data_IF_576552213217
#
_entry.id   IF_576552213217
#
_cell.length_a   1.000
_cell.length_b   1.000
_cell.length_c   1.000
_cell.angle_alpha   90.00
_cell.angle_beta   90.00
_cell.angle_gamma   90.00
#
_symmetry.space_group_name_H-M   'P 1'
#
loop_
_entity.id
_entity.type
_entity.pdbx_description
1 polymer ?
#
# COMPACT_ATOMS: atom_id res chain seq x y z
N UNK A 1 14.70 -7.67 -0.68
CA UNK A 1 15.87 -8.39 -0.07
C UNK A 1 16.65 -9.72 -1.02
N UNK A 2 15.03 -10.56 -1.09
CA UNK A 2 15.80 -11.78 -1.67
C UNK A 2 15.97 -11.61 -3.18
N UNK A 3 15.85 -10.91 -3.54
CA UNK A 3 15.86 -10.23 -5.14
C UNK A 3 17.19 -9.64 -5.42
N UNK A 4 17.86 -8.74 -4.00
CA UNK A 4 19.43 -8.47 -3.60
C UNK A 4 20.24 -9.40 -3.11
N UNK A 5 19.91 -10.43 -2.78
CA UNK A 5 20.26 -11.89 -2.24
C UNK A 5 20.71 -12.79 -3.45
N UNK A 6 19.75 -12.59 -4.44
CA UNK A 6 20.06 -13.75 -5.76
C UNK A 6 21.05 -13.29 -6.47
N UNK A 7 21.26 -11.73 -6.66
CA UNK A 7 21.84 -10.95 -7.38
C UNK A 7 23.57 -10.79 -6.94
N UNK A 8 23.40 -10.97 -5.30
CA UNK A 8 24.66 -10.47 -5.09
C UNK A 8 24.90 -9.17 -4.71
N UNK A 9 24.09 -8.27 -5.25
CA UNK A 9 24.24 -6.82 -4.61
C UNK A 9 24.24 -6.35 -3.55
N UNK A 10 25.57 -5.50 -3.32
CA UNK A 10 26.18 -5.31 -2.23
C UNK A 10 26.67 -3.51 -2.43
N UNK A 11 26.91 -3.05 -3.50
CA UNK A 11 26.54 -1.47 -3.69
C UNK A 11 25.94 -0.54 -3.97
N UNK A 12 25.95 0.35 -2.47
CA UNK A 12 24.37 1.35 -2.13
C UNK A 12 23.60 1.89 -3.15
N UNK A 13 24.29 1.89 -4.44
CA UNK A 13 23.59 2.90 -5.79
C UNK A 13 22.94 1.85 -6.36
N UNK A 14 23.40 0.70 -6.52
CA UNK A 14 22.42 -0.49 -6.99
C UNK A 14 21.10 -1.23 -6.07
N UNK A 15 21.22 -1.02 -4.94
CA UNK A 15 20.38 -1.38 -3.99
C UNK A 15 19.70 -0.37 -4.40
N UNK A 16 19.66 1.35 -4.63
CA UNK A 16 18.88 2.21 -4.35
C UNK A 16 18.01 1.77 -5.74
N UNK A 17 18.76 1.61 -6.97
CA UNK A 17 18.21 1.34 -8.26
C UNK A 17 17.25 0.37 -8.23
N UNK A 18 17.60 -1.02 -7.39
CA UNK A 18 16.38 -2.15 -7.49
C UNK A 18 15.35 -1.94 -6.63
N UNK A 19 15.26 -0.55 -5.95
CA UNK A 19 14.36 -0.47 -4.94
C UNK A 19 13.60 0.50 -5.66
N UNK A 20 14.17 1.47 -6.40
CA UNK A 20 13.20 2.60 -7.60
C UNK A 20 12.80 1.49 -8.52
N UNK A 21 13.41 -0.15 -8.98
CA UNK A 21 12.65 -0.82 -9.98
C UNK A 21 11.68 -1.41 -9.04
N UNK A 22 11.90 -1.58 -8.35
CA UNK A 22 10.71 -2.63 -6.97
C UNK A 22 9.36 -1.75 -6.77
N UNK A 23 9.71 -0.12 -6.62
CA UNK A 23 8.77 0.51 -6.65
C UNK A 23 7.79 0.75 -7.66
N UNK A 24 8.66 1.30 -8.90
CA UNK A 24 7.53 1.10 -10.59
C UNK A 24 6.94 -0.46 -10.65
N UNK A 25 7.94 -1.36 -10.60
CA UNK A 25 7.37 -2.70 -11.48
C UNK A 25 7.28 -3.80 -10.57
N UNK A 26 7.25 -3.56 -8.83
CA UNK A 26 6.76 -4.33 -8.43
C UNK A 26 7.60 -6.06 -7.89
N UNK A 27 7.22 -6.68 -7.48
CA UNK A 27 8.25 -7.51 -7.13
C UNK A 27 8.11 -9.13 -7.74
N UNK A 28 7.27 -9.77 -8.44
CA UNK A 28 6.13 -10.64 -9.09
C UNK A 28 8.10 -11.26 -9.50
N UNK A 29 8.20 -12.54 -9.02
CA UNK A 29 9.93 -13.18 -9.32
C UNK A 29 9.84 -13.34 -10.97
N UNK A 30 8.81 -13.64 -11.74
CA UNK A 30 9.22 -13.74 -12.90
C UNK A 30 8.93 -12.63 -14.28
N UNK A 31 9.11 -11.35 -13.07
CA UNK A 31 9.18 -9.65 -14.28
C UNK A 31 10.92 -9.84 -14.31
N UNK A 32 11.99 -10.51 -13.58
CA UNK A 32 13.15 -10.60 -13.60
C UNK A 32 13.63 -10.53 -14.75
N UNK A 33 13.20 -11.78 -15.50
CA UNK A 33 12.89 -12.47 -16.21
C UNK A 33 13.40 -11.21 -17.79
N UNK A 34 12.50 -10.42 -17.93
CA UNK A 34 12.08 -9.14 -18.81
C UNK A 34 13.32 -8.47 -18.87
N UNK A 35 14.00 -8.13 -19.86
CA UNK A 35 14.77 -6.97 -19.86
C UNK A 35 14.58 -5.76 -20.43
N UNK A 36 13.26 -5.59 -21.05
CA UNK A 36 12.87 -4.41 -21.85
C UNK A 36 11.52 -3.91 -21.03
N UNK A 37 11.29 -2.66 -20.73
CA UNK A 37 10.35 -2.36 -20.09
C UNK A 37 8.76 -2.46 -20.86
N UNK A 38 8.84 -2.89 -22.19
CA UNK A 38 7.89 -3.24 -23.10
C UNK A 38 7.58 -4.94 -22.64
N UNK A 39 8.08 -5.46 -22.48
CA UNK A 39 8.11 -7.09 -21.96
C UNK A 39 7.51 -7.11 -20.33
N UNK A 40 8.39 -6.61 -19.63
CA UNK A 40 7.12 -6.22 -18.13
C UNK A 40 6.06 -5.76 -18.37
N UNK A 41 6.25 -4.74 -19.34
CA UNK A 41 4.43 -4.29 -19.17
C UNK A 41 3.62 -5.49 -19.55
N UNK A 42 4.34 -6.30 -20.92
CA UNK A 42 3.08 -7.68 -21.67
C UNK A 42 3.02 -8.95 -20.41
N UNK A 43 3.83 -8.87 -19.53
CA UNK A 43 3.96 -9.61 -18.41
C UNK A 43 3.08 -9.38 -17.78
N UNK A 44 3.07 -8.29 -16.73
CA UNK A 44 2.33 -7.75 -15.82
C UNK A 44 0.80 -7.54 -16.27
N UNK A 45 0.58 -7.18 -17.77
CA UNK A 45 -0.96 -7.22 -17.89
C UNK A 45 -1.28 -8.76 -18.52
N UNK A 46 -0.32 -9.59 -18.74
CA UNK A 46 -1.07 -10.86 -19.06
C UNK A 46 -1.09 -11.46 -17.65
N UNK A 47 -0.41 -11.20 -16.45
CA UNK A 47 -0.69 -11.68 -15.39
C UNK A 47 -2.27 -10.86 -14.18
N UNK A 48 -2.18 -9.78 -15.01
CA UNK A 48 -3.76 -8.93 -14.29
C UNK A 48 -4.78 -9.39 -14.57
N UNK A 49 -4.87 -9.77 -15.96
CA UNK A 49 -5.80 -10.56 -17.02
C UNK A 49 -5.73 -11.37 -16.77
N UNK A 50 -5.20 -12.42 -16.73
CA UNK A 50 -5.71 -13.41 -15.82
C UNK A 50 -6.18 -13.76 -14.32
N UNK A 51 -5.26 -13.11 -13.39
CA UNK A 51 -6.68 -12.72 -12.19
C UNK A 51 -7.50 -12.34 -12.62
N UNK A 52 -7.64 -11.14 -13.36
CA UNK A 52 -9.22 -10.62 -13.15
C UNK A 52 -9.99 -11.58 -14.07
N UNK A 53 -9.62 -11.71 -15.13
CA UNK A 53 -10.19 -12.73 -16.34
C UNK A 53 -11.25 -13.68 -15.70
N UNK A 54 -10.04 -14.78 -15.54
CA UNK A 54 -10.29 -16.14 -15.20
C UNK A 54 -10.59 -16.23 -13.82
N UNK A 55 -9.94 -15.84 -12.88
CA UNK A 55 -10.21 -16.07 -11.26
C UNK A 55 -11.58 -15.18 -10.97
N UNK A 56 -11.58 -13.84 -11.04
CA UNK A 56 -12.34 -13.32 -10.62
C UNK A 56 -14.20 -13.02 -11.30
N UNK A 57 -13.77 -12.50 -12.73
CA UNK A 57 -15.03 -12.41 -13.10
C UNK A 57 -15.63 -13.85 -13.35
N UNK A 58 -14.90 -14.86 -13.66
CA UNK A 58 -15.26 -16.03 -14.31
C UNK A 58 -16.05 -16.85 -12.59
N UNK A 59 -15.19 -16.77 -11.62
CA UNK A 59 -16.02 -17.25 -10.34
C UNK A 59 -16.52 -16.53 -9.85
N UNK A 60 -16.99 -15.11 -10.79
CA UNK A 60 -18.12 -14.31 -9.37
C UNK A 60 -18.99 -14.22 -10.22
N UNK A 61 -19.01 -14.42 -11.33
CA UNK A 61 -20.04 -14.90 -12.48
C UNK A 61 -20.07 -12.56 -13.00
N UNK A 62 -19.23 -11.97 -13.28
CA UNK A 62 -19.17 -10.54 -13.02
C UNK A 62 -19.38 -9.97 -14.81
N UNK A 63 -21.01 -9.58 -14.71
CA UNK A 63 -21.20 -9.16 -16.51
C UNK A 63 -20.83 -8.15 -16.58
N UNK A 64 -20.39 -6.96 -15.67
CA UNK A 64 -19.97 -5.85 -16.39
C UNK A 64 -18.47 -5.47 -15.94
N UNK A 65 -17.07 -6.49 -16.89
CA UNK A 65 -16.26 -6.53 -16.20
C UNK A 65 -15.09 -5.01 -16.56
N UNK A 66 -15.84 -3.86 -17.49
CA UNK A 66 -15.19 -2.96 -17.50
C UNK A 66 -15.37 -1.71 -16.62
N UNK A 67 -16.98 -1.75 -15.71
CA UNK A 67 -16.89 -1.26 -14.62
C UNK A 67 -15.87 -1.71 -13.52
N UNK A 68 -15.81 -3.40 -13.09
CA UNK A 68 -14.95 -3.54 -12.63
C UNK A 68 -13.19 -3.39 -12.40
N UNK A 69 -12.82 -3.29 -13.75
CA UNK A 69 -11.81 -2.47 -14.33
C UNK A 69 -11.67 -0.86 -13.60
N UNK A 70 -12.84 -0.20 -13.80
CA UNK A 70 -12.50 0.70 -13.38
C UNK A 70 -12.68 1.19 -12.10
N UNK A 71 -12.97 0.32 -11.04
CA UNK A 71 -13.06 0.15 -10.05
C UNK A 71 -11.70 0.30 -9.41
N UNK A 72 -11.13 -1.23 -10.01
CA UNK A 72 -9.58 -1.15 -9.61
C UNK A 72 -8.95 0.24 -9.90
N UNK A 73 -8.85 0.77 -11.29
CA UNK A 73 -8.27 1.73 -11.91
C UNK A 73 -8.35 3.10 -10.65
N UNK A 74 -9.76 3.16 -9.73
CA UNK A 74 -9.83 4.38 -8.90
C UNK A 74 -8.60 4.09 -8.11
N UNK A 75 -9.11 2.70 -7.32
CA UNK A 75 -8.33 2.37 -6.41
C UNK A 75 -6.92 2.75 -6.50
N UNK A 76 -6.16 2.60 -7.43
CA UNK A 76 -4.86 2.06 -7.98
C UNK A 76 -4.75 3.40 -7.50
N UNK A 77 -5.35 4.59 -8.37
CA UNK A 77 -5.09 5.85 -8.57
C UNK A 77 -5.14 6.90 -7.10
N UNK A 78 -5.70 6.54 -6.15
CA UNK A 78 -6.10 6.74 -4.57
C UNK A 78 -5.51 6.11 -4.16
N UNK A 79 -4.29 5.41 -4.18
CA UNK A 79 -3.52 4.45 -3.13
C UNK A 79 -3.39 5.18 -1.46
N UNK A 80 -3.47 4.47 -0.70
CA UNK A 80 -3.34 4.74 0.49
C UNK A 80 -4.47 6.15 1.06
N UNK A 81 -5.23 6.06 0.50
CA UNK A 81 -6.43 6.99 1.21
C UNK A 81 -7.80 6.01 1.59
N UNK A 82 -8.07 6.94 2.36
CA UNK A 82 -9.23 6.08 2.76
C UNK A 82 -10.35 5.61 1.46
N UNK A 83 -10.90 4.85 1.92
CA UNK A 83 -12.05 4.17 0.60
C UNK A 83 -13.41 5.36 0.83
N UNK A 84 -14.02 5.65 -0.26
CA UNK A 84 -15.57 6.54 -0.08
C UNK A 84 -16.18 5.89 -0.92
N UNK A 85 -16.84 5.24 -1.08
CA UNK A 85 -18.06 4.81 -1.91
C UNK A 85 -18.93 6.17 -2.68
N UNK A 86 -18.91 6.89 -1.76
CA UNK A 86 -19.64 8.14 -2.41
C UNK A 86 -18.69 8.80 -3.39
N UNK A 87 -17.54 9.14 -2.99
CA UNK A 87 -16.73 9.78 -4.03
C UNK A 87 -16.36 8.73 -5.50
N UNK A 88 -16.13 7.79 -5.25
CA UNK A 88 -15.98 6.93 -6.34
C UNK A 88 -17.56 7.22 -7.39
N UNK A 89 -18.67 6.80 -6.58
CA UNK A 89 -19.81 6.96 -7.03
C UNK A 89 -20.27 8.12 -8.15
N UNK A 90 -19.62 9.51 -7.30
CA UNK A 90 -19.40 10.65 -7.64
C UNK A 90 -18.58 10.70 -9.26
N UNK A 91 -17.29 10.35 -8.95
CA UNK A 91 -16.59 10.17 -10.17
C UNK A 91 -17.20 9.06 -11.48
N UNK A 92 -17.75 8.14 -10.90
CA UNK A 92 -18.61 7.19 -12.30
C UNK A 92 -19.50 7.80 -12.86
N UNK A 93 -20.23 8.56 -12.05
CA UNK A 93 -21.76 9.17 -12.47
C UNK A 93 -20.91 10.35 -13.57
N UNK A 94 -19.77 11.10 -13.51
CA UNK A 94 -19.36 11.97 -14.67
C UNK A 94 -19.02 11.33 -16.06
N UNK A 95 -18.77 9.96 -15.89
CA UNK A 95 -18.87 9.10 -17.03
C UNK A 95 -19.31 8.62 -17.52
N UNK A 96 -21.11 8.67 -16.73
CA UNK A 96 -22.31 8.24 -16.91
C UNK A 96 -22.63 6.93 -16.78
N UNK A 97 -21.82 6.36 -15.60
CA UNK A 97 -21.57 4.91 -15.49
C UNK A 97 -22.31 4.71 -13.99
N UNK A 98 -24.10 4.51 -14.01
CA UNK A 98 -24.93 3.94 -13.04
C UNK A 98 -24.02 2.89 -12.07
N UNK A 99 -24.04 2.89 -10.88
CA UNK A 99 -23.56 2.03 -10.16
C UNK A 99 -23.84 2.13 -8.47
N UNK A 100 -24.27 1.13 -7.97
CA UNK A 100 -24.70 1.20 -6.52
C UNK A 100 -23.39 0.85 -5.51
N UNK A 101 -23.77 1.27 -4.48
CA UNK A 101 -22.92 1.42 -3.32
C UNK A 101 -22.48 -0.39 -3.13
N UNK A 102 -23.60 -1.21 -3.40
CA UNK A 102 -23.55 -2.70 -3.17
C UNK A 102 -22.60 -2.99 -4.33
N UNK A 103 -22.79 -2.72 -5.84
CA UNK A 103 -22.08 -3.35 -6.60
C UNK A 103 -20.29 -3.14 -6.32
N UNK A 104 -20.01 -2.09 -5.76
CA UNK A 104 -18.33 -1.51 -5.12
C UNK A 104 -18.58 -1.95 -4.30
N UNK A 105 -19.10 -2.51 -3.35
CA UNK A 105 -18.32 -3.70 -2.10
C UNK A 105 -18.53 -5.11 -2.79
N UNK A 106 -19.34 -5.41 -3.78
CA UNK A 106 -19.22 -6.82 -4.29
C UNK A 106 -17.64 -7.24 -5.12
N UNK A 107 -17.82 -5.74 -5.77
CA UNK A 107 -16.07 -6.04 -6.32
C UNK A 107 -14.68 -5.68 -5.15
N UNK A 108 -14.68 -4.94 -4.58
CA UNK A 108 -13.99 -4.51 -3.35
C UNK A 108 -13.38 -6.64 -2.58
N UNK A 109 -14.80 -7.08 -2.43
CA UNK A 109 -14.81 -8.42 -1.77
C UNK A 109 -14.09 -9.64 -3.05
N UNK A 110 -14.47 -9.30 -4.14
CA UNK A 110 -13.62 -10.16 -5.16
C UNK A 110 -11.91 -9.74 -5.25
N UNK A 111 -11.82 -8.38 -5.32
CA UNK A 111 -10.42 -8.13 -5.53
C UNK A 111 -9.83 -8.67 -4.16
N UNK A 112 -10.28 -8.35 -3.25
CA UNK A 112 -9.80 -9.14 -1.81
C UNK A 112 -9.69 -10.53 -1.74
N UNK A 113 -10.77 -11.07 -2.24
CA UNK A 113 -10.66 -12.76 -2.28
C UNK A 113 -9.61 -13.37 -3.72
N UNK A 114 -9.47 -12.47 -4.34
CA UNK A 114 -8.73 -13.19 -5.46
C UNK A 114 -6.48 -12.48 -5.05
N UNK A 115 -6.40 -11.84 -3.58
CA UNK A 115 -5.38 -11.74 -3.28
C UNK A 115 -5.17 -10.16 -4.25
N UNK A 116 -5.63 -9.75 -5.03
CA UNK A 116 -5.29 -8.81 -6.05
C UNK A 116 -4.84 -7.31 -4.72
N UNK A 117 -5.83 -6.95 -4.05
CA UNK A 117 -5.76 -6.40 -3.00
C UNK A 117 -5.76 -6.65 -1.58
N UNK A 118 -5.11 -6.05 -0.34
CA UNK A 118 -5.92 -6.13 1.26
C UNK A 118 -6.72 -5.03 1.25
N UNK A 119 -7.58 -5.21 2.03
CA UNK A 119 -8.44 -4.56 2.72
C UNK A 119 -7.92 -4.47 4.48
N UNK A 120 -7.93 -3.21 4.99
CA UNK A 120 -7.38 -3.04 5.99
C UNK A 120 -8.04 -2.10 6.54
N UNK A 121 -8.78 -2.40 7.80
CA UNK A 121 -9.42 -1.16 8.64
C UNK A 121 -8.82 -0.65 9.31
N UNK A 122 -9.46 0.48 9.73
CA UNK A 122 -8.93 1.21 10.95
C UNK A 122 -9.62 0.71 12.37
N UNK A 123 -8.48 0.88 13.28
CA UNK A 123 -8.31 0.70 15.00
C UNK A 123 -8.39 1.72 15.31
N UNK A 124 -9.64 2.10 16.48
CA UNK A 124 -9.46 3.26 17.54
C UNK A 124 -9.08 2.68 18.45
N UNK A 125 -7.68 3.94 18.72
CA UNK A 125 -6.65 3.03 19.56
C UNK A 125 -7.06 3.32 21.25
N UNK A 126 -7.85 4.45 21.75
CA UNK A 126 -8.95 4.64 22.83
C UNK A 126 -10.04 4.22 22.79
N UNK A 127 -10.48 4.04 21.69
CA UNK A 127 -11.95 3.04 21.96
C UNK A 127 -11.97 1.64 21.76
N UNK A 128 -10.39 1.15 21.60
CA UNK A 128 -10.85 -0.33 21.75
C UNK A 128 -11.32 -0.77 20.63
N UNK A 129 -11.30 -0.43 19.33
CA UNK A 129 -12.29 -1.28 18.55
C UNK A 129 -12.07 -0.83 17.30
N UNK A 130 -12.80 -1.77 16.43
CA UNK A 130 -12.75 -1.15 14.97
C UNK A 130 -13.54 -0.24 14.08
N UNK A 131 -13.01 0.55 13.41
CA UNK A 131 -14.20 1.52 13.05
C UNK A 131 -15.05 1.13 11.48
N UNK A 132 -16.05 1.16 11.56
CA UNK A 132 -16.69 0.39 10.60
C UNK A 132 -16.71 1.83 9.27
N UNK A 133 -16.38 1.26 7.85
CA UNK A 133 -16.36 1.68 6.97
C UNK A 133 -14.96 2.88 6.93
N UNK A 134 -14.08 2.67 7.56
CA UNK A 134 -12.84 3.28 7.14
C UNK A 134 -12.03 2.61 6.83
N UNK A 135 -12.00 1.99 5.57
CA UNK A 135 -11.12 0.88 5.39
C UNK A 135 -9.92 1.43 3.90
N UNK A 136 -8.65 1.17 4.29
CA UNK A 136 -7.95 1.41 3.12
C UNK A 136 -7.62 0.09 2.30
N UNK A 137 -7.11 0.18 1.02
CA UNK A 137 -6.81 -1.14 0.35
C UNK A 137 -5.76 -0.77 -0.16
N UNK A 138 -4.31 -1.85 -0.11
CA UNK A 138 -3.08 -1.85 -0.14
C UNK A 138 -3.20 -2.71 -1.41
N UNK A 139 -2.21 -2.40 -2.85
CA UNK A 139 -2.18 -3.59 -3.99
C UNK A 139 -1.31 -5.04 -3.10
N UNK A 140 -1.48 -6.22 -3.80
CA UNK A 140 -0.78 -7.36 -3.08
C UNK A 140 0.79 -7.16 -3.87
N UNK A 141 0.92 -6.56 -5.23
CA UNK A 141 2.38 -6.01 -5.95
C UNK A 141 2.02 -4.74 -6.46
N UNK A 142 2.72 -4.14 -6.39
CA UNK A 142 2.57 -2.70 -7.00
C UNK A 142 2.68 -2.65 -8.78
N UNK A 143 3.44 -3.82 -9.13
CA UNK A 143 3.17 -3.97 -11.09
C UNK A 143 2.27 -3.86 -11.50
N UNK A 144 1.34 -4.46 -10.66
CA UNK A 144 0.39 -4.49 -11.11
C UNK A 144 -0.54 -3.10 -10.94
N UNK A 145 -0.46 -2.27 -10.40
CA UNK A 145 -0.77 -0.79 -9.99
C UNK A 145 -0.21 0.03 -11.09
N UNK A 146 1.16 -0.39 -12.13
CA UNK A 146 1.53 0.57 -13.12
C UNK A 146 0.69 0.04 -14.41
N UNK A 147 0.31 -1.38 -14.04
CA UNK A 147 -1.14 -1.66 -15.82
C UNK A 147 -2.53 -0.84 -15.59
N UNK A 148 -3.02 -0.76 -13.82
CA UNK A 148 -4.04 -0.10 -13.94
C UNK A 148 -3.70 1.61 -13.74
N UNK A 149 -2.65 2.24 -13.69
CA UNK A 149 -2.73 3.62 -13.00
C UNK A 149 -2.22 4.45 -15.14
N UNK A 150 -3.37 4.41 -15.95
CA UNK A 150 -3.60 5.02 -17.05
C UNK A 150 -3.03 6.75 -16.93
N UNK A 151 -3.39 7.41 -15.98
CA UNK A 151 -2.56 8.59 -16.20
C UNK A 151 -0.88 9.05 -15.20
N UNK A 152 -0.65 7.89 -15.35
CA UNK A 152 1.00 7.73 -15.35
C UNK A 152 1.26 8.67 -13.86
N UNK A 153 0.61 9.49 -13.04
CA UNK A 153 1.09 10.22 -11.83
C UNK A 153 0.97 9.26 -11.10
N UNK A 154 2.57 9.35 -10.77
CA UNK A 154 3.35 8.39 -9.89
C UNK A 154 3.64 8.91 -8.51
N UNK A 155 2.45 8.35 -7.28
CA UNK A 155 2.34 8.96 -6.36
C UNK A 155 3.27 8.09 -5.34
N UNK A 156 4.88 8.60 -5.40
CA UNK A 156 5.64 7.43 -4.78
C UNK A 156 5.27 7.71 -2.93
N UNK A 157 5.17 9.02 -2.56
CA UNK A 157 4.91 8.78 -1.37
C UNK A 157 3.71 7.72 -0.82
N UNK A 158 2.78 7.39 -1.65
CA UNK A 158 1.81 6.55 -1.38
C UNK A 158 2.32 5.17 -1.23
N UNK A 159 2.59 4.69 -2.53
CA UNK A 159 3.32 3.81 -2.51
C UNK A 159 4.27 3.31 -1.76
N UNK A 160 4.94 3.95 -1.25
CA UNK A 160 6.00 3.60 0.26
C UNK A 160 5.16 2.72 1.23
N UNK A 161 3.89 3.47 1.93
CA UNK A 161 3.04 3.15 2.17
C UNK A 161 2.43 1.51 1.71
N UNK A 162 2.26 1.55 0.73
CA UNK A 162 2.04 0.01 0.25
C UNK A 162 3.57 -0.77 0.19
N UNK A 163 4.02 -0.46 0.34
CA UNK A 163 5.52 -1.37 0.15
C UNK A 163 5.51 -1.63 1.79
N UNK A 164 5.56 -0.96 3.27
CA UNK A 164 5.83 -0.92 3.94
C UNK A 164 4.34 -2.26 5.19
N UNK A 165 3.30 -1.69 4.44
CA UNK A 165 2.39 -2.56 4.29
C UNK A 165 2.83 -4.48 4.19
N UNK A 166 2.81 -4.44 3.03
CA UNK A 166 3.14 -5.83 2.62
C UNK A 166 4.58 -6.08 2.90
N UNK A 167 5.40 -5.53 3.60
CA UNK A 167 6.94 -6.03 4.08
C UNK A 167 5.96 -6.63 5.83
N UNK A 168 5.27 -5.62 6.50
CA UNK A 168 4.96 -6.04 7.86
C UNK A 168 4.06 -7.16 7.88
N UNK A 169 3.29 -7.19 6.39
CA UNK A 169 2.38 -8.73 6.36
C UNK A 169 3.45 -9.89 6.21
N UNK A 170 4.52 -9.78 5.41
CA UNK A 170 5.83 -11.22 5.44
C UNK A 170 6.77 -10.83 6.43
N UNK A 171 6.62 -10.20 7.25
CA UNK A 171 6.97 -10.47 8.57
C UNK A 171 6.15 -10.61 9.78
N UNK A 172 4.70 -11.26 9.16
CA UNK A 172 3.91 -11.82 9.70
C UNK A 172 3.48 -11.31 10.91
N UNK A 173 3.12 -9.78 10.52
CA UNK A 173 2.43 -8.80 11.66
C UNK A 173 0.78 -8.93 11.03
N UNK A 174 -0.07 -9.00 12.14
CA UNK A 174 -1.71 -8.27 11.46
C UNK A 174 -1.63 -6.91 11.59
N UNK A 175 -2.09 -5.82 10.71
CA UNK A 175 -1.78 -4.72 10.27
C UNK A 175 -3.15 -4.01 10.76
N UNK A 176 -3.39 -3.44 10.85
CA UNK A 176 -3.98 -2.29 11.06
C UNK A 176 -3.93 -0.90 10.94
N UNK A 177 -5.00 0.37 10.29
CA UNK A 177 -4.99 2.11 10.81
C UNK A 177 -5.37 2.40 11.93
N UNK A 178 -4.08 3.12 12.52
CA UNK A 178 -4.34 3.67 14.07
C UNK A 178 -5.40 4.83 13.52
N UNK A 179 -5.90 4.95 14.36
CA UNK A 179 -6.77 6.46 14.78
C UNK A 179 -6.44 6.46 16.31
N UNK A 180 -5.84 8.30 16.56
CA UNK A 180 -5.35 8.22 17.53
C UNK A 180 -5.84 9.76 17.92
N UNK A 181 -7.09 9.82 18.34
CA UNK A 181 -7.67 10.73 18.77
C UNK A 181 -8.33 11.89 17.21
N UNK A 182 -8.57 11.15 16.93
CA UNK A 182 -8.66 11.57 14.62
C UNK A 182 -7.30 11.95 14.59
N UNK A 183 -6.20 11.71 14.43
CA UNK A 183 -5.19 11.51 13.60
C UNK A 183 -4.82 10.34 13.58
N UNK A 184 -4.58 10.26 12.02
CA UNK A 184 -4.37 8.45 11.46
C UNK A 184 -2.81 8.38 12.04
N UNK A 185 -2.67 7.36 12.53
CA UNK A 185 -1.31 6.59 12.38
C UNK A 185 -1.45 5.28 11.09
N UNK A 186 -0.56 5.58 10.81
CA UNK A 186 -0.62 4.66 9.35
C UNK A 186 -0.83 3.16 9.25
N UNK A 187 0.08 2.77 10.27
CA UNK A 187 -0.03 1.46 10.86
C UNK A 187 0.30 0.64 12.27
N UNK A 188 0.02 0.13 12.77
CA UNK A 188 -0.80 -0.68 13.85
C UNK A 188 -0.45 -1.93 13.82
N UNK A 189 0.89 -2.76 13.98
CA UNK A 189 1.37 -3.88 13.33
C UNK A 189 1.66 -4.79 15.24
N UNK A 190 0.80 -5.53 14.61
CA UNK A 190 1.00 -6.51 16.20
C UNK A 190 0.87 -8.07 15.38
N UNK A 191 1.95 -8.32 16.66
CA UNK A 191 2.56 -10.05 16.43
C UNK A 191 2.93 -10.52 17.77
N UNK A 192 1.94 -11.63 18.18
CA UNK A 192 1.75 -12.55 19.11
C UNK A 192 1.22 -11.22 20.39
N UNK A 193 2.02 -10.85 21.54
CA UNK A 193 1.88 -9.94 22.47
C UNK A 193 2.98 -8.88 21.93
N UNK A 194 3.22 -8.65 21.09
CA UNK A 194 4.23 -7.17 20.36
C UNK A 194 2.87 -6.37 19.53
N UNK A 195 3.53 -5.14 19.58
CA UNK A 195 2.50 -3.90 19.22
C UNK A 195 4.01 -2.59 18.63
N UNK A 196 3.80 -2.48 17.56
CA UNK A 196 4.36 -1.41 16.97
C UNK A 196 3.23 -0.30 16.41
N UNK A 197 4.41 0.95 16.13
CA UNK A 197 3.21 1.68 15.15
C UNK A 197 4.32 2.45 14.54
N UNK A 198 3.90 2.67 12.84
CA UNK A 198 4.77 3.37 11.85
C UNK A 198 3.52 4.13 11.28
N UNK A 199 4.76 5.10 10.75
CA UNK A 199 4.06 6.46 9.85
C UNK A 199 5.11 6.43 8.59
N UNK A 200 4.81 6.60 7.40
CA UNK A 200 5.25 6.60 6.25
C UNK A 200 5.39 8.14 5.60
N UNK A 201 6.36 8.46 5.42
CA UNK A 201 6.69 9.92 4.44
C UNK A 201 7.14 9.65 3.40
N UNK A 202 7.35 10.15 2.43
CA UNK A 202 8.54 10.43 1.10
C UNK A 202 9.46 10.91 1.54
N UNK A 203 9.57 11.97 2.08
CA UNK A 203 10.37 12.35 2.76
C UNK A 203 10.22 13.49 3.81
N UNK A 204 10.73 13.56 4.86
CA UNK A 204 10.81 14.46 6.39
C UNK A 204 11.67 15.91 5.95
N UNK A 205 12.16 16.12 4.84
CA UNK A 205 12.91 17.54 4.38
C UNK A 205 11.77 18.65 4.93
N UNK A 206 10.83 18.75 4.99
CA UNK A 206 9.89 20.05 5.23
C UNK A 206 9.37 19.64 6.88
N UNK A 207 9.49 20.94 7.54
CA UNK A 207 9.25 21.38 9.07
C UNK A 207 7.92 20.71 9.21
N UNK A 208 7.13 20.93 8.29
CA UNK A 208 5.69 20.78 7.82
C UNK A 208 5.18 19.32 8.07
N UNK A 209 5.89 18.82 7.40
CA UNK A 209 6.01 16.86 7.57
C UNK A 209 6.23 16.36 8.61
N UNK A 210 8.02 16.96 8.40
CA UNK A 210 8.12 16.32 9.84
C UNK A 210 7.24 16.36 11.09
N UNK A 211 6.41 17.44 11.61
CA UNK A 211 5.85 18.06 13.28
C UNK A 211 4.75 16.65 12.61
N UNK A 212 4.12 16.73 11.33
CA UNK A 212 3.10 16.22 10.75
C UNK A 212 2.94 14.24 11.22
N UNK A 213 4.08 13.87 10.95
CA UNK A 213 4.55 12.31 11.27
C UNK A 213 4.94 11.87 12.48
N UNK A 214 5.52 12.43 13.25
CA UNK A 214 5.93 12.65 14.77
C UNK A 214 4.77 13.26 15.29
N UNK A 215 4.62 14.09 14.98
CA UNK A 215 2.62 14.89 15.87
C UNK A 215 1.79 13.44 15.96
N UNK A 216 1.49 12.05 15.06
CA UNK A 216 0.58 11.10 14.58
C UNK A 216 0.94 10.75 16.31
N UNK A 217 1.77 10.47 17.32
CA UNK A 217 2.11 9.81 18.11
C UNK A 217 1.46 10.89 19.66
N UNK A 218 1.55 11.72 19.19
CA UNK A 218 1.29 12.75 20.31
C UNK A 218 0.03 12.20 21.32
N UNK A 219 0.39 11.93 22.63
CA UNK A 219 -0.88 11.96 23.58
C UNK A 219 -1.18 10.25 23.63
N UNK A 220 -0.19 9.37 23.04
CA UNK A 220 -0.02 8.04 22.50
C UNK A 220 0.98 7.32 23.78
N UNK A 221 -0.11 7.33 25.05
CA UNK A 221 0.61 6.80 26.22
C UNK A 221 0.58 5.47 26.59
N UNK A 222 1.44 4.87 25.42
CA UNK A 222 1.73 3.62 25.71
C UNK A 222 3.08 3.64 25.13
N UNK A 223 4.18 2.11 25.82
CA UNK A 223 5.51 2.22 25.33
C UNK A 223 5.93 1.06 24.64
N UNK A 224 5.28 0.94 23.04
CA UNK A 224 4.91 0.32 22.03
C UNK A 224 6.52 1.01 21.51
N UNK A 225 7.35 0.54 20.42
CA UNK A 225 8.08 1.02 19.38
C UNK A 225 7.30 1.44 18.49
N UNK A 226 7.16 3.22 17.90
CA UNK A 226 6.92 3.94 16.94
C UNK A 226 8.23 4.53 16.46
N UNK A 227 7.54 4.46 15.02
CA UNK A 227 8.57 4.20 13.93
C UNK A 227 8.22 5.30 13.06
N UNK A 228 8.95 6.27 12.03
CA UNK A 228 9.00 6.78 10.88
C UNK A 228 9.75 6.59 10.09
N UNK A 229 8.83 5.87 9.15
CA UNK A 229 10.00 5.20 7.66
C UNK A 229 10.13 6.43 6.52
N UNK A 230 11.49 6.57 6.34
CA UNK A 230 10.79 7.56 4.99
C UNK A 230 11.95 6.94 4.58
N UNK A 231 12.13 8.06 2.73
CA UNK A 231 13.37 7.66 2.02
C UNK A 231 14.93 8.35 2.14
N UNK A 232 14.43 9.25 3.50
CA UNK A 232 15.47 10.02 3.87
C UNK A 232 16.88 8.91 4.84
N UNK A 233 17.59 9.62 4.46
CA UNK A 233 19.22 9.05 4.77
C UNK A 233 19.58 9.19 6.40
N UNK A 234 19.16 11.14 6.63
CA UNK A 234 19.34 11.76 8.21
C UNK A 234 18.70 11.08 8.09
N UNK A 235 19.10 10.66 10.07
CA UNK A 235 18.32 10.02 11.24
C UNK A 235 17.76 11.68 11.50
N UNK A 236 16.40 11.37 11.75
CA UNK A 236 15.08 12.37 12.19
C UNK A 236 14.66 12.24 13.59
N UNK A 237 15.44 10.87 14.09
CA UNK A 237 15.23 10.55 15.55
C UNK A 237 14.75 11.41 16.62
N UNK A 238 13.71 11.41 17.23
CA UNK A 238 13.34 12.41 18.56
C UNK A 238 11.92 11.91 19.32
N UNK A 239 12.29 12.09 20.52
CA UNK A 239 11.29 12.03 21.36
C UNK A 239 10.84 10.84 21.98
N UNK A 240 11.75 9.54 21.58
CA UNK A 240 11.86 8.14 21.79
C UNK A 240 11.13 7.53 20.23
N UNK A 241 10.81 8.61 19.44
CA UNK A 241 10.32 7.57 18.34
C UNK A 241 11.63 7.69 17.33
N UNK A 242 11.41 6.42 16.64
CA UNK A 242 12.89 5.91 15.57
C UNK A 242 12.46 6.02 14.36
N UNK A 243 13.39 6.90 13.89
CA UNK A 243 13.26 6.95 12.14
C UNK A 243 13.88 5.93 11.57
N UNK A 244 13.58 5.81 10.47
CA UNK A 244 14.34 4.80 9.43
C UNK A 244 14.28 5.17 8.20
N UNK A 245 15.46 4.68 7.24
CA UNK A 245 15.18 4.55 5.77
C UNK A 245 15.08 3.19 5.40
N UNK A 246 13.60 3.59 4.73
CA UNK A 246 13.20 2.65 4.05
C UNK A 246 13.84 1.29 3.26
N UNK A 247 15.36 1.80 3.04
CA UNK A 247 15.80 0.54 2.13
C UNK A 247 16.06 0.01 3.54
N UNK A 248 17.00 0.50 4.40
CA UNK A 248 18.05 0.11 5.29
C UNK A 248 16.30 -0.72 6.14
N UNK A 249 15.46 -0.68 6.41
CA UNK A 249 14.10 -1.18 7.41
C UNK A 249 13.46 -2.38 6.41
N UNK A 250 13.92 -2.38 5.09
CA UNK A 250 13.77 -3.36 4.51
C UNK A 250 14.50 -4.36 4.56
N UNK A 251 15.90 -4.48 4.73
CA UNK A 251 16.88 -5.31 4.57
C UNK A 251 17.32 -5.88 6.06
N UNK A 252 16.65 -5.20 7.37
CA UNK A 252 16.36 -5.31 8.37
C UNK A 252 15.96 -7.00 8.54
N UNK A 253 16.68 -8.20 9.71
CA UNK A 253 16.58 -9.33 9.20
C UNK A 253 15.42 -9.32 10.54
#
# INVERSE_FOLDING_TARGET
KEVLELKEIKDEKEIENAFNDYLLWGGLPQRFEFKTEEGMKTYLSDVFDAIVLKDIVKRNNIKNVSLFQRIMEYLVTNPSQFFSPTNMIGELEKEKIPVSTKTIYDCLDYATGAILMSRISTYDIRGKRILTRKDKYYLTDLGLGQILNVNKKTQFGAYLGNIVYNELVCRGYTVSIGNNNGKEIDFIATKYNQKEYYQVAYTLASKETEEREFGAYKNLDDNYPKYVISTDKLDYSQNGIIHKNIIDWLLEK
#
